data_IF_591507400552
#
_entry.id   IF_591507400552
#
_cell.length_a   1.000
_cell.length_b   1.000
_cell.length_c   1.000
_cell.angle_alpha   90.00
_cell.angle_beta   90.00
_cell.angle_gamma   90.00
#
_symmetry.space_group_name_H-M   'P 1'
#
loop_
_entity.id
_entity.type
_entity.pdbx_description
1 polymer ?
#
# COMPACT_ATOMS: atom_id res chain seq x y z
N UNK A 1 16.12 48.11 11.47
CA UNK A 1 16.16 46.68 10.99
C UNK A 1 14.37 46.44 10.58
N UNK A 2 13.47 46.65 9.87
CA UNK A 2 12.19 46.10 9.29
C UNK A 2 12.47 45.02 9.07
N UNK A 3 11.63 44.32 10.26
CA UNK A 3 11.49 42.56 10.03
C UNK A 3 9.78 42.91 9.94
N UNK A 4 9.44 43.12 8.72
CA UNK A 4 7.45 42.82 8.43
C UNK A 4 7.38 41.72 8.56
N UNK A 5 6.66 40.91 9.56
CA UNK A 5 6.15 39.18 9.14
C UNK A 5 5.54 38.90 7.36
N UNK A 6 6.37 37.75 7.20
CA UNK A 6 5.84 37.48 5.66
C UNK A 6 4.72 37.69 5.82
N UNK A 7 3.82 38.40 4.53
CA UNK A 7 2.11 38.07 4.31
C UNK A 7 1.81 36.42 4.68
N UNK A 8 0.28 36.31 4.94
CA UNK A 8 -0.50 35.33 5.14
C UNK A 8 0.05 34.26 3.54
N UNK A 9 0.25 33.18 3.96
CA UNK A 9 0.09 32.15 3.61
C UNK A 9 -1.41 32.36 2.29
N UNK A 10 -1.67 32.78 1.29
CA UNK A 10 -3.11 32.79 0.62
C UNK A 10 -3.51 31.31 0.31
N UNK A 11 -2.62 30.32 0.34
CA UNK A 11 -3.21 28.65 0.83
C UNK A 11 -3.71 28.73 2.29
N UNK A 12 -3.62 29.39 3.17
CA UNK A 12 -3.54 29.27 4.22
C UNK A 12 -5.19 30.16 4.85
N UNK A 13 -5.35 31.21 4.24
CA UNK A 13 -6.31 32.14 4.18
C UNK A 13 -7.71 31.29 3.21
N UNK A 14 -7.83 30.62 2.46
CA UNK A 14 -8.67 29.54 1.84
C UNK A 14 -9.46 29.29 3.58
N UNK A 15 -10.73 29.08 3.23
CA UNK A 15 -11.90 28.25 3.92
C UNK A 15 -10.91 26.48 3.63
N UNK A 16 -11.25 25.92 4.97
CA UNK A 16 -11.03 24.49 4.62
C UNK A 16 -11.56 23.70 3.81
N UNK A 17 -12.85 23.71 3.76
CA UNK A 17 -13.51 22.58 2.44
C UNK A 17 -12.70 22.81 1.20
N UNK A 18 -12.05 23.94 0.73
CA UNK A 18 -11.69 24.72 -0.28
C UNK A 18 -9.88 23.82 -0.56
N UNK A 19 -9.54 24.32 1.12
CA UNK A 19 -7.79 23.50 1.31
C UNK A 19 -8.05 22.34 0.64
N UNK A 20 -8.76 21.12 1.27
CA UNK A 20 -9.11 19.58 1.42
C UNK A 20 -9.11 19.38 -0.01
N UNK A 21 -9.96 20.32 -1.00
CA UNK A 21 -10.19 20.03 -2.13
C UNK A 21 -8.89 19.85 -2.97
N UNK A 22 -7.77 21.15 -2.96
CA UNK A 22 -6.78 21.44 -3.49
C UNK A 22 -5.56 20.24 -2.75
N UNK A 23 -5.65 19.99 -1.66
CA UNK A 23 -4.86 18.65 -0.86
C UNK A 23 -5.36 17.47 -1.54
N UNK A 24 -6.10 16.87 -1.33
CA UNK A 24 -6.61 15.46 -2.72
C UNK A 24 -6.27 15.74 -3.66
N UNK A 25 -6.75 16.90 -4.42
CA UNK A 25 -5.88 16.84 -6.08
C UNK A 25 -4.46 16.83 -5.74
N UNK A 26 -3.54 17.68 -5.12
CA UNK A 26 -1.86 17.70 -4.85
C UNK A 26 -1.33 15.90 -4.37
N UNK A 27 -2.35 15.47 -3.23
CA UNK A 27 -1.37 14.13 -3.09
C UNK A 27 -1.98 13.19 -3.66
N UNK A 28 -3.02 13.53 -4.39
CA UNK A 28 -3.56 12.44 -5.83
C UNK A 28 -2.85 12.23 -7.12
N UNK A 29 -2.46 13.40 -7.41
CA UNK A 29 -1.83 13.59 -8.77
C UNK A 29 -0.53 12.16 -9.41
N UNK A 30 0.24 11.95 -7.99
CA UNK A 30 0.87 10.66 -9.12
C UNK A 30 0.25 9.61 -9.46
N UNK A 31 0.53 9.42 -10.87
CA UNK A 31 0.14 8.17 -11.13
C UNK A 31 0.79 6.86 -10.96
N UNK A 32 1.93 6.86 -10.69
CA UNK A 32 2.88 6.07 -10.25
C UNK A 32 2.02 5.44 -8.87
N UNK A 33 2.22 3.95 -8.55
CA UNK A 33 2.12 3.15 -7.65
C UNK A 33 3.54 3.41 -6.25
N UNK A 34 2.57 3.33 -4.72
CA UNK A 34 3.34 3.80 -4.00
C UNK A 34 3.71 2.71 -3.38
N UNK A 35 5.60 2.24 -2.89
CA UNK A 35 5.98 0.82 -2.60
C UNK A 35 6.16 1.34 -1.48
N UNK A 36 6.22 0.16 -0.36
CA UNK A 36 6.84 0.43 1.60
C UNK A 36 8.35 -0.19 1.24
N UNK A 37 8.79 -0.77 -0.06
CA UNK A 37 10.17 -1.02 -0.02
C UNK A 37 11.23 -0.01 -0.53
N UNK A 38 12.48 -0.32 -0.27
CA UNK A 38 13.47 0.19 -1.26
C UNK A 38 13.39 0.37 -2.72
N UNK A 39 13.72 0.48 -3.61
CA UNK A 39 13.32 0.58 -5.28
C UNK A 39 14.83 0.49 -5.49
N UNK A 40 14.55 -0.04 -6.62
CA UNK A 40 16.03 -0.39 -7.26
C UNK A 40 16.11 0.49 -8.49
N UNK A 41 17.04 1.10 -8.76
CA UNK A 41 17.19 2.21 -10.04
C UNK A 41 16.25 1.78 -11.22
N UNK A 42 16.11 1.01 -11.29
CA UNK A 42 15.36 0.85 -12.48
C UNK A 42 14.03 0.47 -12.23
N UNK A 43 13.40 0.45 -10.97
CA UNK A 43 11.89 0.06 -10.90
C UNK A 43 11.17 2.25 -10.34
N UNK A 44 12.32 3.20 -10.53
CA UNK A 44 12.16 4.29 -10.23
C UNK A 44 11.12 4.68 -11.06
N UNK A 45 11.18 4.29 -12.84
CA UNK A 45 10.15 4.86 -14.00
C UNK A 45 9.05 3.93 -13.54
N UNK A 46 8.89 3.18 -13.03
CA UNK A 46 7.45 2.73 -12.75
C UNK A 46 7.05 2.78 -11.19
N UNK A 47 7.21 3.05 -10.25
CA UNK A 47 7.20 2.86 -8.95
C UNK A 47 7.52 4.09 -8.45
N UNK A 48 6.72 4.92 -7.03
CA UNK A 48 7.03 5.77 -6.18
C UNK A 48 7.72 5.18 -4.37
N UNK A 49 9.28 5.49 -4.25
CA UNK A 49 8.73 4.62 -2.55
C UNK A 49 7.77 5.58 -1.92
N UNK A 50 7.19 5.13 -0.42
CA UNK A 50 6.03 5.64 0.29
C UNK A 50 6.59 6.55 1.07
N UNK A 51 7.22 7.66 0.55
CA UNK A 51 7.70 8.71 1.07
C UNK A 51 6.83 10.00 1.70
N UNK A 52 6.61 10.34 2.55
CA UNK A 52 5.53 11.41 2.41
C UNK A 52 5.93 12.73 1.54
N UNK A 53 4.80 13.19 0.83
CA UNK A 53 5.00 14.44 0.03
C UNK A 53 5.33 15.72 0.57
N UNK A 54 6.54 16.56 -0.36
CA UNK A 54 6.50 17.62 0.33
C UNK A 54 5.72 18.56 1.48
N UNK A 55 4.44 18.85 0.41
CA UNK A 55 3.04 19.66 1.16
C UNK A 55 2.90 19.00 2.77
N UNK A 56 3.33 17.98 3.19
CA UNK A 56 2.88 17.26 4.29
C UNK A 56 4.16 17.98 5.55
N UNK A 57 5.28 18.79 5.06
CA UNK A 57 6.72 18.72 5.52
C UNK A 57 6.84 20.68 5.88
N UNK A 58 5.34 20.94 5.32
CA UNK A 58 5.74 22.30 4.92
C UNK A 58 5.44 23.56 5.95
N UNK A 59 4.63 23.03 6.61
CA UNK A 59 4.14 23.61 8.37
C UNK A 59 3.40 22.89 9.36
N UNK A 60 3.25 23.13 10.29
CA UNK A 60 2.95 22.48 11.46
C UNK A 60 1.10 21.94 11.09
N UNK A 61 0.64 23.42 10.59
CA UNK A 61 -0.72 23.68 10.14
C UNK A 61 -1.18 22.07 8.82
N UNK A 62 -0.39 22.50 7.74
CA UNK A 62 -0.55 21.97 6.54
C UNK A 62 -0.07 20.28 6.90
N UNK A 63 0.68 20.04 7.89
CA UNK A 63 1.12 18.68 8.31
C UNK A 63 0.30 17.98 8.87
N UNK A 64 -0.69 18.70 9.91
CA UNK A 64 -2.01 18.27 10.71
C UNK A 64 -3.51 17.81 9.62
N UNK A 65 -3.31 19.16 8.55
CA UNK A 65 -4.09 18.74 7.76
C UNK A 65 -4.00 17.68 6.54
N UNK A 66 -2.91 17.91 5.56
CA UNK A 66 -2.36 16.75 4.94
C UNK A 66 -2.27 15.40 4.82
N UNK A 67 -1.69 15.09 5.92
CA UNK A 67 -1.17 13.94 6.50
C UNK A 67 -2.35 12.82 6.52
N UNK A 68 -3.60 12.90 7.59
CA UNK A 68 -4.56 12.02 7.24
C UNK A 68 -5.09 11.55 6.09
N UNK A 69 -5.39 12.42 4.91
CA UNK A 69 -5.37 12.44 3.42
C UNK A 69 -4.56 11.95 2.81
N UNK A 70 -3.41 12.26 2.97
CA UNK A 70 -2.23 11.05 1.90
C UNK A 70 -2.41 9.26 2.52
N UNK A 71 -2.78 9.26 3.56
CA UNK A 71 -2.66 7.67 4.20
C UNK A 71 -4.04 7.38 3.52
N UNK A 72 -5.22 8.30 3.60
CA UNK A 72 -6.31 7.76 3.53
C UNK A 72 -6.56 7.27 1.73
N UNK A 73 -5.97 8.00 0.78
CA UNK A 73 -6.12 8.00 -0.28
C UNK A 73 -5.26 7.62 -0.79
N UNK A 74 -3.77 7.16 -0.25
CA UNK A 74 -2.92 6.59 -1.17
C UNK A 74 -2.59 5.50 -0.98
N UNK A 75 -3.05 4.31 -2.22
CA UNK A 75 -2.73 2.78 -2.16
C UNK A 75 -1.16 2.09 -1.48
N UNK A 76 -1.13 1.91 -1.08
CA UNK A 76 0.81 1.48 -0.76
C UNK A 76 0.65 -0.19 -1.05
N UNK A 77 1.59 -0.33 -1.67
CA UNK A 77 1.94 -1.34 -1.85
C UNK A 77 3.41 -2.38 -0.74
N UNK A 78 3.29 -3.14 -0.18
CA UNK A 78 3.62 -4.28 0.47
C UNK A 78 3.74 -5.47 -0.46
N UNK A 79 5.73 -5.62 0.33
CA UNK A 79 6.20 -7.30 0.14
C UNK A 79 6.49 -8.42 0.61
N UNK A 80 5.49 -9.51 0.37
CA UNK A 80 6.25 -10.86 0.97
C UNK A 80 7.10 -11.16 1.10
N UNK A 81 8.42 -10.67 0.58
CA UNK A 81 9.79 -11.34 0.60
C UNK A 81 10.50 -10.56 0.88
N UNK A 82 11.15 -11.75 1.97
CA UNK A 82 12.96 -10.66 2.35
C UNK A 82 13.61 -10.05 0.88
N UNK A 83 14.36 -9.09 1.37
CA UNK A 83 14.25 -7.87 2.31
C UNK A 83 13.20 -6.88 2.09
N UNK A 84 12.72 -7.01 1.39
CA UNK A 84 11.84 -6.07 1.02
C UNK A 84 10.63 -6.19 2.26
N UNK A 85 9.85 -7.44 2.25
CA UNK A 85 9.47 -7.31 3.42
C UNK A 85 9.57 -6.83 4.81
N UNK A 86 11.42 -6.74 5.26
CA UNK A 86 11.21 -6.14 6.38
C UNK A 86 10.95 -4.44 6.16
N UNK A 87 11.40 -4.21 5.15
CA UNK A 87 11.58 -2.68 5.18
C UNK A 87 10.13 -2.34 4.80
N UNK A 88 8.92 -3.25 4.20
CA UNK A 88 7.70 -3.07 4.86
C UNK A 88 6.80 -2.97 5.91
N UNK A 89 7.63 -3.92 6.99
CA UNK A 89 7.03 -4.14 8.35
C UNK A 89 7.71 -3.03 8.82
N UNK A 90 8.92 -2.47 8.56
CA UNK A 90 9.34 -0.89 9.41
C UNK A 90 8.45 0.24 8.74
N UNK A 91 7.95 -0.10 7.82
CA UNK A 91 7.38 1.48 6.94
C UNK A 91 6.12 1.40 7.95
N UNK A 92 5.43 0.09 8.23
CA UNK A 92 4.37 0.07 8.83
C UNK A 92 4.09 0.28 10.68
N UNK A 93 5.46 -0.04 10.84
CA UNK A 93 5.62 0.38 12.32
C UNK A 93 5.60 1.56 12.50
N UNK A 94 7.15 2.45 11.23
CA UNK A 94 6.51 4.15 11.70
C UNK A 94 5.79 4.92 11.07
N UNK A 95 4.74 4.09 10.79
CA UNK A 95 3.55 5.17 10.32
C UNK A 95 2.18 4.07 11.12
N UNK A 96 2.38 3.68 12.13
CA UNK A 96 1.28 2.91 13.17
C UNK A 96 0.22 3.86 13.19
N UNK A 97 0.64 5.26 14.07
CA UNK A 97 -0.63 5.97 13.98
C UNK A 97 -1.61 6.67 12.92
N UNK A 98 -1.04 5.82 11.42
CA UNK A 98 -1.93 6.30 10.30
C UNK A 98 -2.55 4.91 9.81
N UNK A 99 -2.28 3.44 9.98
CA UNK A 99 -2.56 2.48 9.96
C UNK A 99 -4.22 2.46 9.84
N UNK A 100 -4.68 2.52 10.87
CA UNK A 100 -6.39 2.91 10.96
C UNK A 100 -7.07 4.36 9.69
N UNK A 101 -6.49 4.76 8.86
CA UNK A 101 -6.38 5.51 7.68
C UNK A 101 -6.15 4.71 6.75
N UNK A 102 -5.67 3.92 6.14
CA UNK A 102 -5.65 3.00 5.09
C UNK A 102 -6.71 2.59 4.55
N UNK A 103 -6.87 2.83 3.19
CA UNK A 103 -8.30 2.08 2.69
C UNK A 103 -8.12 1.05 1.76
N UNK A 104 -6.80 1.07 1.37
CA UNK A 104 -6.12 0.21 0.09
C UNK A 104 -4.66 -0.15 0.84
N UNK A 105 -4.60 -1.83 0.73
CA UNK A 105 -3.02 -2.19 0.12
C UNK A 105 -3.57 -2.92 -0.53
N UNK A 106 -2.11 -3.15 -1.37
CA UNK A 106 -1.62 -3.92 -2.20
C UNK A 106 -0.46 -5.31 -1.71
N UNK A 107 -0.71 -6.28 -1.63
CA UNK A 107 0.28 -7.35 -1.47
C UNK A 107 0.87 -8.08 -2.79
N UNK A 108 2.29 -7.43 -2.75
CA UNK A 108 3.11 -8.60 -3.65
C UNK A 108 3.66 -9.89 -3.03
N UNK A 109 3.01 -10.48 -4.10
CA UNK A 109 3.31 -12.68 -3.52
C UNK A 109 4.35 -13.16 -4.70
N UNK A 110 5.27 -13.22 -4.28
CA UNK A 110 6.35 -14.17 -5.12
C UNK A 110 5.70 -15.12 -5.81
N UNK A 111 5.52 -15.84 -6.96
CA UNK A 111 5.00 -16.65 -7.83
C UNK A 111 6.16 -17.85 -7.35
N UNK A 112 5.24 -18.76 -7.04
CA UNK A 112 6.17 -20.01 -7.09
C UNK A 112 5.72 -20.75 -8.58
N UNK A 113 6.49 -20.99 -8.98
CA UNK A 113 6.18 -22.01 -10.32
C UNK A 113 5.77 -23.47 -9.91
N UNK A 114 5.20 -24.13 -10.92
CA UNK A 114 5.49 -25.43 -11.00
C UNK A 114 6.50 -26.01 -10.71
N UNK A 115 6.39 -27.77 -10.22
CA UNK A 115 7.77 -28.49 -10.83
C UNK A 115 7.97 -28.47 -12.03
N UNK A 116 9.31 -27.84 -12.56
CA UNK A 116 9.80 -28.09 -13.62
C UNK A 116 9.61 -26.65 -15.04
N UNK A 117 8.75 -25.39 -14.08
CA UNK A 117 8.34 -24.42 -15.21
C UNK A 117 9.64 -23.39 -14.35
N UNK A 118 10.19 -22.62 -15.65
CA UNK A 118 10.81 -21.44 -14.75
C UNK A 118 10.04 -20.14 -15.10
N UNK A 119 9.78 -19.56 -14.17
CA UNK A 119 8.79 -18.05 -13.40
C UNK A 119 9.80 -17.65 -12.49
N UNK A 120 9.69 -15.90 -12.86
CA UNK A 120 10.19 -14.99 -12.43
C UNK A 120 8.66 -14.18 -12.37
N UNK A 121 8.23 -13.25 -10.77
CA UNK A 121 7.23 -12.41 -10.80
C UNK A 121 6.36 -12.33 -9.53
N UNK A 122 5.57 -11.80 -9.27
CA UNK A 122 4.67 -11.69 -8.30
C UNK A 122 3.66 -11.22 -8.46
N UNK A 123 2.41 -11.29 -7.74
CA UNK A 123 1.14 -10.88 -8.04
C UNK A 123 1.06 -10.14 -6.96
N UNK A 124 0.73 -8.91 -7.65
CA UNK A 124 -0.34 -8.20 -6.81
C UNK A 124 -2.00 -8.21 -6.85
N UNK A 125 -2.14 -8.12 -5.14
CA UNK A 125 -3.46 -8.80 -4.93
C UNK A 125 -3.83 -7.98 -3.61
N UNK A 126 -4.92 -6.74 -3.78
CA UNK A 126 -5.43 -6.11 -3.02
C UNK A 126 -6.60 -6.58 -1.64
N UNK A 127 -6.42 -5.60 -0.68
CA UNK A 127 -7.24 -5.47 0.02
C UNK A 127 -7.72 -4.13 0.17
N UNK A 128 -9.28 -3.89 0.29
CA UNK A 128 -10.16 -2.27 0.83
C UNK A 128 -11.00 -2.02 1.25
N UNK A 129 -11.25 -1.14 2.20
CA UNK A 129 -12.58 -1.07 2.58
C UNK A 129 -13.40 0.31 2.50
N UNK A 130 -14.65 0.63 2.19
CA UNK A 130 -15.57 1.94 1.91
C UNK A 130 -15.10 2.95 2.46
N UNK A 131 -14.75 3.04 3.64
CA UNK A 131 -14.32 4.18 4.75
C UNK A 131 -13.40 3.92 5.70
N UNK A 132 -12.87 5.01 6.66
CA UNK A 132 -11.86 4.71 7.45
C UNK A 132 -12.61 4.23 8.74
N UNK A 133 -12.13 3.22 9.35
CA UNK A 133 -12.65 2.11 10.08
C UNK A 133 -13.45 1.16 9.96
N UNK A 134 -13.77 1.31 8.87
CA UNK A 134 -14.80 -0.30 7.94
C UNK A 134 -13.69 -1.14 8.08
N UNK A 135 -14.79 -2.78 7.51
CA UNK A 135 -14.33 -3.32 7.42
C UNK A 135 -13.53 -4.09 6.00
N UNK A 136 -12.34 -4.70 5.99
CA UNK A 136 -11.21 -5.08 4.97
C UNK A 136 -11.98 -6.27 3.83
N UNK A 137 -12.03 -5.89 2.56
CA UNK A 137 -12.55 -6.88 1.66
C UNK A 137 -11.38 -6.87 1.00
N UNK A 138 -11.72 -8.59 0.01
CA UNK A 138 -10.53 -8.37 -1.01
C UNK A 138 -10.96 -7.37 -2.05
N UNK A 139 -10.40 -7.17 -2.58
CA UNK A 139 -10.19 -6.62 -4.09
C UNK A 139 -10.10 -7.30 -5.03
N UNK A 140 -11.17 -7.33 -6.27
CA UNK A 140 -11.02 -8.80 -7.03
C UNK A 140 -9.77 -8.77 -8.31
N UNK A 141 -9.72 -7.50 -8.41
CA UNK A 141 -8.40 -7.25 -9.50
C UNK A 141 -7.30 -7.81 -8.74
N UNK A 142 -6.24 -8.40 -9.93
CA UNK A 142 -5.29 -8.89 -9.71
C UNK A 142 -4.13 -8.37 -10.51
N UNK A 143 -2.56 -8.14 -10.71
CA UNK A 143 -2.17 -7.48 -11.21
C UNK A 143 -1.02 -8.45 -11.48
N UNK A 144 0.01 -9.26 -12.99
CA UNK A 144 1.41 -9.93 -13.08
C UNK A 144 2.01 -8.97 -12.77
N UNK A 145 3.10 -8.85 -11.94
CA UNK A 145 4.11 -8.15 -11.57
C UNK A 145 5.35 -8.81 -12.02
N UNK A 146 5.55 -8.65 -13.28
CA UNK A 146 7.15 -8.52 -13.83
C UNK A 146 7.75 -7.98 -15.28
N UNK A 147 8.72 -8.56 -15.60
CA UNK A 147 9.33 -8.11 -17.05
C UNK A 147 9.07 -9.15 -17.59
N UNK A 148 8.75 -10.30 -17.90
CA UNK A 148 8.94 -11.62 -18.53
C UNK A 148 7.75 -11.92 -18.93
N UNK A 149 7.38 -13.09 -19.29
CA UNK A 149 6.45 -14.02 -20.09
C UNK A 149 5.38 -14.38 -19.19
N UNK A 150 4.47 -14.23 -19.07
CA UNK A 150 3.28 -14.53 -18.38
C UNK A 150 3.05 -15.71 -18.18
N UNK A 151 3.20 -16.73 -17.17
CA UNK A 151 2.32 -17.93 -17.59
C UNK A 151 1.36 -18.71 -17.35
N UNK A 152 1.28 -19.32 -17.70
CA UNK A 152 -0.15 -20.59 -18.29
C UNK A 152 -1.32 -20.24 -17.17
N UNK A 153 -0.64 -20.85 -16.05
CA UNK A 153 -1.58 -21.29 -14.57
C UNK A 153 -1.47 -20.17 -13.83
N UNK A 154 -0.69 -18.57 -14.07
CA UNK A 154 -1.13 -17.72 -13.05
C UNK A 154 -2.73 -17.15 -12.76
N UNK A 155 -3.39 -17.32 -13.60
CA UNK A 155 -4.69 -16.84 -13.34
C UNK A 155 -5.67 -17.70 -12.59
N UNK A 156 -5.38 -19.24 -12.51
CA UNK A 156 -5.14 -20.29 -11.02
C UNK A 156 -5.26 -19.53 -10.31
N UNK A 157 -3.51 -19.74 -9.64
CA UNK A 157 -3.18 -19.48 -9.02
C UNK A 157 -3.80 -17.94 -7.98
N UNK A 158 -4.12 -17.51 -9.14
CA UNK A 158 -4.40 -15.30 -8.70
C UNK A 158 -5.85 -16.07 -8.08
N UNK A 159 -6.79 -16.95 -8.65
CA UNK A 159 -8.10 -17.20 -8.20
C UNK A 159 -7.81 -17.81 -6.82
N UNK A 160 -6.72 -18.47 -6.69
CA UNK A 160 -6.79 -19.40 -4.96
C UNK A 160 -6.04 -18.16 -4.33
N UNK A 161 -4.77 -17.25 -4.51
CA UNK A 161 -4.77 -16.38 -3.65
C UNK A 161 -5.51 -15.38 -3.37
N UNK A 162 -6.76 -14.88 -3.99
CA UNK A 162 -7.87 -14.03 -3.77
C UNK A 162 -8.59 -14.53 -2.94
N UNK A 163 -9.16 -16.04 -2.88
CA UNK A 163 -9.67 -17.38 -2.24
C UNK A 163 -9.18 -17.24 -0.85
N UNK A 164 -7.89 -17.69 -0.72
CA UNK A 164 -7.30 -17.26 0.86
C UNK A 164 -7.32 -16.01 1.67
N UNK A 165 -7.04 -15.02 0.42
CA UNK A 165 -7.20 -14.04 0.96
C UNK A 165 -8.49 -13.41 1.89
N UNK A 166 -9.66 -13.64 1.01
CA UNK A 166 -10.85 -13.62 1.51
C UNK A 166 -11.48 -14.65 3.17
N UNK A 167 -10.64 -15.81 3.21
CA UNK A 167 -10.59 -16.77 4.10
C UNK A 167 -10.15 -16.59 5.22
N UNK A 168 -8.91 -16.17 4.97
CA UNK A 168 -7.94 -15.29 6.16
C UNK A 168 -8.52 -13.84 6.61
N UNK A 169 -9.13 -12.94 5.66
CA UNK A 169 -10.04 -11.84 6.25
C UNK A 169 -10.80 -12.43 7.54
N UNK A 170 -12.04 -13.42 6.82
CA UNK A 170 -13.05 -13.88 7.85
C UNK A 170 -12.63 -14.34 9.22
N UNK A 171 -11.22 -15.37 9.15
CA UNK A 171 -10.95 -15.78 10.54
C UNK A 171 -10.31 -14.68 11.28
N UNK A 172 -10.76 -13.20 11.15
CA UNK A 172 -10.09 -12.26 11.96
C UNK A 172 -8.55 -11.60 11.63
N UNK A 173 -8.37 -11.74 10.43
CA UNK A 173 -7.28 -11.26 9.76
C UNK A 173 -6.73 -10.09 9.92
N UNK A 174 -7.63 -9.05 10.33
CA UNK A 174 -7.46 -7.41 10.24
C UNK A 174 -8.91 -6.97 10.15
N UNK A 175 -8.52 -6.43 11.83
CA UNK A 175 -9.56 -5.29 12.22
C UNK A 175 -9.23 -4.26 12.36
N UNK A 176 -10.31 -3.30 13.06
CA UNK A 176 -10.93 -2.14 12.59
C UNK A 176 -9.11 -1.86 13.29
N UNK A 177 -8.62 -1.82 14.30
CA UNK A 177 -7.22 -1.80 14.93
C UNK A 177 -6.19 -2.41 14.46
N UNK A 178 -5.96 -3.34 13.11
CA UNK A 178 -4.85 -4.12 13.01
C UNK A 178 -3.17 -3.11 13.13
N UNK A 179 -2.68 -3.49 13.64
CA UNK A 179 -1.28 -3.00 13.54
C UNK A 179 -0.78 -3.44 12.57
N UNK A 180 0.75 -3.04 12.96
CA UNK A 180 1.95 -3.60 11.47
C UNK A 180 1.95 -4.75 12.01
N UNK A 181 2.25 -6.02 13.12
CA UNK A 181 2.39 -7.19 12.79
C UNK A 181 0.89 -8.10 12.07
N UNK A 182 0.19 -7.97 12.42
CA UNK A 182 -1.53 -8.10 11.96
C UNK A 182 -1.05 -7.93 10.61
N UNK A 183 -1.04 -6.69 9.76
CA UNK A 183 -0.70 -6.52 8.27
C UNK A 183 0.36 -7.34 7.90
N UNK A 184 1.58 -7.58 8.64
CA UNK A 184 2.49 -8.60 7.96
C UNK A 184 2.01 -10.44 8.05
N UNK A 185 1.61 -10.71 9.68
CA UNK A 185 0.88 -11.86 9.64
C UNK A 185 -0.10 -12.35 8.36
N UNK A 186 -0.58 -11.35 8.63
CA UNK A 186 -2.12 -11.66 7.33
C UNK A 186 -0.98 -11.94 5.73
N UNK A 187 -0.46 -10.93 5.43
CA UNK A 187 0.71 -11.46 4.17
C UNK A 187 1.26 -12.85 4.28
N UNK A 188 1.89 -13.24 5.23
CA UNK A 188 2.36 -14.30 5.67
C UNK A 188 1.98 -15.98 5.87
N UNK A 189 0.52 -15.25 5.69
CA UNK A 189 -0.50 -16.47 6.10
C UNK A 189 -0.76 -16.47 4.80
N UNK A 190 -1.38 -15.93 4.07
CA UNK A 190 -1.86 -15.86 2.51
C UNK A 190 -0.56 -16.51 1.74
N UNK A 191 0.20 -15.82 2.07
CA UNK A 191 2.20 -16.44 0.96
C UNK A 191 1.82 -17.99 1.43
N UNK A 192 1.72 -18.41 2.79
CA UNK A 192 2.33 -20.11 3.58
C UNK A 192 1.29 -20.64 2.75
N UNK A 193 -0.41 -20.37 3.02
CA UNK A 193 -1.16 -20.80 2.16
C UNK A 193 -0.90 -21.11 0.77
N UNK A 194 -0.32 -20.48 -0.19
CA UNK A 194 -0.33 -20.42 -1.65
C UNK A 194 0.69 -21.42 -1.90
N UNK A 195 1.73 -21.40 -0.83
CA UNK A 195 3.37 -21.76 -0.84
C UNK A 195 2.82 -23.38 -0.80
N UNK A 196 2.20 -23.93 0.31
CA UNK A 196 1.63 -25.22 0.80
C UNK A 196 0.54 -25.82 -0.38
N UNK A 197 0.21 -25.14 -1.45
CA UNK A 197 -1.19 -25.38 -2.00
C UNK A 197 -0.54 -25.81 -3.63
N UNK A 198 0.75 -25.73 -3.52
CA UNK A 198 1.89 -25.61 -4.66
C UNK A 198 2.80 -26.89 -4.84
N UNK A 199 2.86 -27.00 -3.18
CA UNK A 199 3.79 -27.99 -2.73
C UNK A 199 3.28 -29.75 -2.81
N UNK A 200 1.90 -29.52 -2.04
CA UNK A 200 1.37 -30.73 -2.13
C UNK A 200 0.55 -31.08 -3.75
#
# INVERSE_FOLDING_TARGET
MFTSKPPPSRLLTLPAEIRTLIFEFALTSSSKPTVTFRLDPYQLDTYTPAVQPPLTRVSRQLREETLPIYYELTPFILHSEAPKADDALRWLRCNEAYLPLLRRLTFWIRYVPARGSAGVGAFGVGIGRARKGGEWAVEEEWRWITVVRRPGDVEGDAKVLLGRMGVVLKEGGLGEGAGPEEFVGFMERVRGEYVRGKMG
#
